data_IF_926250747757
#
_entry.id   IF_926250747757
#
_cell.length_a   1.000
_cell.length_b   1.000
_cell.length_c   1.000
_cell.angle_alpha   90.00
_cell.angle_beta   90.00
_cell.angle_gamma   90.00
#
_symmetry.space_group_name_H-M   'P 1'
#
loop_
_entity.id
_entity.type
_entity.pdbx_description
1 polymer ?
#
# COMPACT_ATOMS: atom_id res chain seq x y z
N UNK A 1 -25.50 -48.56 5.74
CA UNK A 1 -25.42 -47.03 6.12
C UNK A 1 -24.57 -46.57 4.58
N UNK A 2 -25.63 -45.50 4.15
CA UNK A 2 -25.15 -45.12 3.02
C UNK A 2 -24.00 -44.07 3.25
N UNK A 3 -23.18 -43.80 3.28
CA UNK A 3 -22.23 -42.43 2.97
C UNK A 3 -22.63 -41.38 2.16
N UNK A 4 -23.70 -40.60 2.34
CA UNK A 4 -23.98 -39.14 1.50
C UNK A 4 -22.61 -38.78 1.21
N UNK A 5 -22.22 -38.75 0.21
CA UNK A 5 -20.59 -38.01 -0.37
C UNK A 5 -21.11 -36.79 -0.32
N UNK A 6 -20.44 -35.59 0.44
CA UNK A 6 -20.70 -34.31 0.40
C UNK A 6 -20.17 -33.72 -0.92
N UNK A 7 -21.60 -33.49 -2.26
CA UNK A 7 -21.02 -32.92 -3.32
C UNK A 7 -19.76 -31.75 -2.98
N UNK A 8 -19.01 -31.44 -3.65
CA UNK A 8 -17.53 -30.80 -3.71
C UNK A 8 -18.58 -29.05 -4.59
N UNK A 9 -19.09 -28.83 -2.84
CA UNK A 9 -19.49 -27.30 -3.69
C UNK A 9 -18.41 -26.75 -4.40
N UNK A 10 -18.76 -25.96 -5.80
CA UNK A 10 -17.31 -25.14 -6.56
C UNK A 10 -17.60 -24.23 -5.88
N UNK A 11 -16.33 -23.71 -5.73
CA UNK A 11 -15.60 -22.22 -5.00
C UNK A 11 -16.34 -20.71 -5.62
N UNK A 12 -17.19 -20.12 -4.76
CA UNK A 12 -17.36 -18.67 -5.38
C UNK A 12 -17.06 -18.22 -6.23
N UNK A 13 -15.63 -18.49 -6.33
CA UNK A 13 -14.80 -17.53 -7.65
C UNK A 13 -14.31 -18.50 -8.48
N UNK A 14 -13.50 -17.96 -9.39
CA UNK A 14 -12.28 -18.64 -10.20
C UNK A 14 -11.45 -17.58 -10.58
N UNK A 15 -10.01 -18.18 -10.52
CA UNK A 15 -8.72 -17.79 -11.15
C UNK A 15 -8.37 -18.17 -12.12
N UNK A 16 -8.42 -17.12 -12.81
CA UNK A 16 -8.05 -17.54 -14.53
C UNK A 16 -6.75 -17.58 -14.55
N UNK A 17 -6.33 -16.17 -15.33
CA UNK A 17 -4.97 -15.89 -15.40
C UNK A 17 -4.26 -15.22 -14.28
N UNK A 18 -2.78 -15.33 -14.46
CA UNK A 18 -1.22 -14.72 -14.22
C UNK A 18 -0.55 -13.78 -14.97
N UNK A 19 -0.30 -12.72 -14.91
CA UNK A 19 0.09 -11.98 -16.31
C UNK A 19 1.23 -10.98 -14.90
N UNK A 20 2.23 -10.88 -15.96
CA UNK A 20 3.56 -10.17 -15.66
C UNK A 20 3.41 -8.93 -16.06
N UNK A 21 3.72 -7.68 -15.25
CA UNK A 21 2.78 -6.41 -15.73
C UNK A 21 4.30 -5.52 -15.83
N UNK A 22 5.32 -5.76 -14.82
CA UNK A 22 6.57 -5.24 -15.38
C UNK A 22 7.42 -6.18 -14.64
N UNK A 23 8.67 -6.19 -15.69
CA UNK A 23 9.44 -7.05 -14.57
C UNK A 23 11.17 -6.91 -15.41
N UNK A 24 11.96 -6.31 -14.37
CA UNK A 24 13.56 -6.08 -14.53
C UNK A 24 14.41 -6.58 -14.21
N UNK A 25 15.02 -7.40 -14.83
CA UNK A 25 16.60 -8.31 -13.99
C UNK A 25 17.94 -7.50 -13.26
N UNK A 26 17.63 -6.30 -13.25
CA UNK A 26 18.57 -5.48 -12.77
C UNK A 26 17.41 -4.53 -11.55
N UNK A 27 16.64 -4.70 -11.19
CA UNK A 27 16.03 -4.04 -10.02
C UNK A 27 14.86 -4.96 -9.33
N UNK A 28 14.74 -4.14 -8.37
CA UNK A 28 13.63 -4.51 -7.25
C UNK A 28 12.34 -3.54 -7.57
N UNK A 29 11.42 -4.59 -7.86
CA UNK A 29 10.01 -4.03 -8.06
C UNK A 29 9.13 -4.60 -6.79
N UNK A 30 8.06 -3.63 -6.32
CA UNK A 30 7.68 -3.49 -5.50
C UNK A 30 6.81 -2.78 -5.05
N UNK A 31 5.22 -2.82 -4.32
CA UNK A 31 4.58 -1.67 -3.14
C UNK A 31 3.83 -1.93 -4.92
N UNK A 32 2.58 -2.41 -5.43
CA UNK A 32 2.20 -1.90 -6.88
C UNK A 32 0.94 -1.26 -5.98
N UNK A 33 0.57 -0.31 -6.88
CA UNK A 33 -1.21 0.11 -6.83
C UNK A 33 -1.63 0.66 -7.99
N UNK A 34 -3.14 0.33 -8.31
CA UNK A 34 -3.66 -0.01 -9.76
C UNK A 34 -4.97 1.11 -9.29
N UNK A 35 -5.52 1.61 -10.75
CA UNK A 35 -6.60 2.23 -11.01
C UNK A 35 -7.42 2.30 -11.94
N UNK A 36 -8.20 2.23 -12.22
CA UNK A 36 -9.36 3.03 -13.63
C UNK A 36 -9.47 3.83 -13.91
N UNK A 37 -8.91 4.06 -14.79
CA UNK A 37 -9.20 5.45 -15.52
C UNK A 37 -10.83 5.84 -16.11
N UNK A 38 -11.21 6.59 -16.26
CA UNK A 38 -12.36 7.70 -17.22
C UNK A 38 -12.40 7.06 -18.71
N UNK A 39 -13.36 6.16 -19.48
CA UNK A 39 -12.50 5.68 -20.59
C UNK A 39 -11.46 4.11 -20.34
N UNK A 40 -11.67 3.36 -19.13
CA UNK A 40 -11.25 2.11 -19.15
C UNK A 40 -10.10 1.93 -19.33
N UNK A 41 -8.87 2.37 -19.26
CA UNK A 41 -7.74 2.75 -19.42
C UNK A 41 -7.41 2.30 -18.07
N UNK A 42 -6.25 1.29 -17.52
CA UNK A 42 -6.01 0.92 -16.10
C UNK A 42 -4.30 2.01 -16.29
N UNK A 43 -4.29 2.50 -14.39
CA UNK A 43 -2.97 3.26 -14.31
C UNK A 43 -2.32 2.30 -13.44
N UNK A 44 -1.13 1.76 -13.19
CA UNK A 44 -0.58 0.98 -12.17
C UNK A 44 1.09 2.14 -11.74
N UNK A 45 0.94 2.17 -10.61
CA UNK A 45 2.35 2.58 -10.13
C UNK A 45 3.04 1.64 -9.23
N UNK A 46 3.86 1.57 -8.79
CA UNK A 46 4.83 0.57 -8.31
C UNK A 46 6.29 1.70 -8.00
N UNK A 47 7.17 0.62 -7.06
CA UNK A 47 8.29 1.23 -6.32
C UNK A 47 9.30 0.23 -7.46
N UNK A 48 10.72 1.29 -8.00
CA UNK A 48 11.47 0.21 -8.69
C UNK A 48 12.74 1.31 -7.70
N UNK A 49 13.51 -0.03 -7.65
CA UNK A 49 15.31 0.41 -6.78
C UNK A 49 15.76 -0.64 -7.94
N UNK A 50 17.02 -0.26 -7.37
CA UNK A 50 18.50 -1.34 -8.06
C UNK A 50 18.00 -2.27 -7.09
N UNK A 51 18.43 -3.81 -7.73
CA UNK A 51 18.64 -5.07 -7.06
C UNK A 51 19.80 -4.98 -6.78
N UNK A 52 20.12 -5.69 -5.74
CA UNK A 52 21.34 -5.28 -4.61
C UNK A 52 21.44 -7.04 -3.93
N UNK A 53 22.80 -7.55 -4.04
CA UNK A 53 23.45 -8.26 -3.20
C UNK A 53 24.07 -8.07 -1.90
N UNK A 54 23.37 -8.27 -0.63
CA UNK A 54 22.16 -9.73 -0.41
C UNK A 54 21.27 -8.58 -0.98
N UNK A 55 20.13 -9.38 -0.92
CA UNK A 55 18.99 -8.43 -1.38
C UNK A 55 18.04 -7.87 -0.07
N UNK A 56 17.77 -6.63 0.09
CA UNK A 56 17.14 -6.11 1.21
C UNK A 56 16.16 -5.39 0.41
N UNK A 57 15.17 -5.59 1.92
CA UNK A 57 13.96 -4.48 1.41
C UNK A 57 13.88 -3.57 1.87
N UNK A 58 13.50 -2.73 0.74
CA UNK A 58 13.65 -1.19 0.60
C UNK A 58 13.00 -0.82 1.93
N UNK A 59 12.96 0.51 2.20
CA UNK A 59 13.84 1.75 1.43
C UNK A 59 15.29 1.77 1.50
N UNK A 60 15.87 1.24 0.71
CA UNK A 60 17.18 1.32 1.26
C UNK A 60 18.15 2.04 0.17
N UNK A 61 17.78 2.53 -0.93
CA UNK A 61 18.38 2.75 -2.21
C UNK A 61 17.86 4.12 -2.77
N UNK A 62 19.26 5.36 -2.34
CA UNK A 62 18.94 6.44 -2.90
C UNK A 62 17.77 6.84 -4.81
N UNK A 63 18.18 5.38 -4.95
CA UNK A 63 17.39 5.13 -6.40
C UNK A 63 15.88 4.44 -6.38
N UNK A 64 15.61 4.45 -5.42
CA UNK A 64 14.12 3.99 -4.84
C UNK A 64 13.09 4.88 -5.47
N UNK A 65 12.54 4.79 -6.97
CA UNK A 65 11.74 5.94 -6.99
C UNK A 65 10.44 5.16 -7.71
N UNK A 66 9.44 5.81 -8.01
CA UNK A 66 8.00 5.19 -8.33
C UNK A 66 8.16 5.44 -9.94
N UNK A 67 7.82 4.31 -10.49
CA UNK A 67 7.63 4.16 -11.94
C UNK A 67 5.43 4.27 -12.39
N UNK A 68 5.62 4.49 -13.22
CA UNK A 68 3.99 4.51 -13.86
C UNK A 68 3.99 3.28 -15.16
N UNK A 69 2.89 2.99 -15.65
CA UNK A 69 2.46 2.05 -16.50
C UNK A 69 1.12 2.12 -16.63
N UNK A 70 0.79 1.71 -17.95
CA UNK A 70 -0.67 1.49 -18.21
C UNK A 70 -0.96 0.67 -19.11
N UNK A 71 -2.58 0.39 -19.41
CA UNK A 71 -2.95 -0.58 -20.57
C UNK A 71 -4.20 -0.18 -20.96
N UNK A 72 -4.64 -0.38 -21.91
CA UNK A 72 -5.46 -0.33 -22.61
C UNK A 72 -6.42 -1.59 -23.16
N UNK A 73 -6.31 -2.87 -22.95
CA UNK A 73 -6.57 -3.89 -23.90
C UNK A 73 -6.74 -4.91 -21.59
N UNK A 74 -7.34 -4.54 -20.61
CA UNK A 74 -7.48 -5.07 -19.63
C UNK A 74 -6.56 -6.02 -19.24
N UNK A 75 -5.42 -5.04 -19.03
CA UNK A 75 -4.50 -6.09 -18.79
C UNK A 75 -3.24 -7.06 -19.91
N UNK A 76 -3.50 -6.96 -20.88
CA UNK A 76 -3.35 -8.14 -21.95
C UNK A 76 -1.89 -7.34 -22.43
N UNK A 77 -1.63 -6.02 -22.45
CA UNK A 77 -0.36 -5.72 -22.66
C UNK A 77 -0.30 -4.66 -22.06
N UNK A 78 0.79 -4.19 -21.79
CA UNK A 78 1.45 -2.87 -20.56
C UNK A 78 2.54 -2.23 -21.25
N UNK A 79 2.35 -0.31 -21.15
CA UNK A 79 3.18 0.48 -21.87
C UNK A 79 4.49 0.19 -20.86
N UNK A 80 5.53 1.13 -21.88
CA UNK A 80 6.94 1.14 -20.92
C UNK A 80 6.62 2.09 -19.98
N UNK A 81 7.20 1.20 -18.73
CA UNK A 81 7.08 1.90 -17.53
C UNK A 81 7.90 3.20 -17.85
N UNK A 82 7.19 4.59 -17.31
CA UNK A 82 7.15 6.11 -16.82
C UNK A 82 7.89 6.48 -15.62
N UNK A 83 8.77 7.63 -15.53
CA UNK A 83 9.47 7.73 -13.66
C UNK A 83 7.65 8.59 -13.21
N UNK A 84 7.02 8.61 -12.32
CA UNK A 84 6.26 9.11 -11.67
C UNK A 84 7.38 10.67 -10.89
N UNK A 85 6.43 11.82 -10.09
CA UNK A 85 6.76 13.18 -10.36
C UNK A 85 8.51 12.91 -9.24
N UNK A 86 9.34 13.09 -9.38
CA UNK A 86 11.19 12.94 -8.45
C UNK A 86 11.35 14.64 -8.62
N UNK A 87 11.95 14.76 -7.36
CA UNK A 87 12.88 15.96 -7.18
C UNK A 87 13.61 15.78 -5.71
N UNK A 88 14.62 16.46 -5.70
CA UNK A 88 15.91 16.38 -4.94
C UNK A 88 16.02 15.41 -4.43
N UNK A 89 17.10 15.43 -3.33
CA UNK A 89 17.59 14.17 -2.72
C UNK A 89 16.61 13.14 -1.82
N UNK A 90 15.75 12.65 -2.78
CA UNK A 90 14.56 11.48 -2.15
C UNK A 90 14.41 10.65 -3.02
N UNK A 91 13.93 9.41 -2.32
CA UNK A 91 13.52 8.11 -2.78
C UNK A 91 12.04 7.92 -2.64
N UNK A 92 11.32 7.60 -3.23
CA UNK A 92 9.42 7.09 -2.91
C UNK A 92 9.57 5.83 -2.10
N UNK A 93 8.41 5.16 -1.64
CA UNK A 93 7.97 4.45 -0.91
C UNK A 93 6.73 4.19 -0.93
N UNK A 94 5.97 2.52 -1.32
CA UNK A 94 4.11 2.88 -1.30
C UNK A 94 3.40 4.03 -2.02
N UNK A 95 3.89 4.35 -3.44
CA UNK A 95 2.90 4.75 -4.27
C UNK A 95 1.06 4.32 -4.07
N UNK A 96 0.88 5.19 -3.88
CA UNK A 96 -0.71 5.32 -3.83
C UNK A 96 -1.63 5.95 -4.99
N UNK A 97 -2.33 5.44 -6.02
CA UNK A 97 -2.89 5.85 -7.18
C UNK A 97 -4.30 5.92 -7.42
N UNK A 98 -5.28 6.56 -7.20
CA UNK A 98 -6.72 7.05 -7.47
C UNK A 98 -7.24 7.66 -8.70
N UNK A 99 -8.18 7.53 -9.32
CA UNK A 99 -9.23 8.75 -9.90
C UNK A 99 -10.32 9.44 -9.17
N UNK A 100 -10.25 10.49 -8.79
CA UNK A 100 -11.56 11.26 -8.31
C UNK A 100 -12.54 11.16 -9.22
N UNK A 101 -13.93 11.21 -8.77
CA UNK A 101 -15.15 11.58 -9.35
C UNK A 101 -15.08 12.59 -10.62
N UNK A 102 -14.10 13.69 -10.25
CA UNK A 102 -13.97 14.94 -11.28
C UNK A 102 -12.88 14.56 -12.33
N UNK A 103 -12.18 13.31 -12.37
CA UNK A 103 -11.21 12.88 -13.29
C UNK A 103 -10.01 13.07 -12.78
N UNK A 104 -9.21 13.62 -11.74
CA UNK A 104 -8.58 14.04 -10.98
C UNK A 104 -7.55 12.96 -10.84
N UNK A 105 -6.72 12.70 -11.38
CA UNK A 105 -5.91 11.39 -11.05
C UNK A 105 -4.78 12.03 -10.05
N UNK A 106 -4.72 11.24 -8.34
CA UNK A 106 -3.95 11.45 -7.55
C UNK A 106 -2.96 10.43 -7.13
N UNK A 107 -1.67 10.77 -7.38
CA UNK A 107 -0.71 10.12 -6.77
C UNK A 107 0.08 10.25 -5.34
N UNK A 108 -0.43 9.74 -4.25
CA UNK A 108 0.57 9.80 -3.14
C UNK A 108 2.30 9.16 -2.96
N UNK A 109 2.94 9.44 -2.18
CA UNK A 109 4.03 9.50 -1.92
C UNK A 109 4.45 9.45 -0.72
N UNK A 110 4.84 8.70 0.33
CA UNK A 110 5.78 8.86 1.01
C UNK A 110 7.35 8.83 0.66
N UNK A 111 8.32 10.46 1.02
CA UNK A 111 10.10 10.32 0.68
C UNK A 111 10.70 10.46 1.80
N UNK A 112 11.48 9.46 1.45
CA UNK A 112 12.52 9.72 1.99
C UNK A 112 14.05 10.49 1.69
N UNK A 113 14.24 11.39 2.57
CA UNK A 113 16.24 12.22 2.39
C UNK A 113 17.07 11.09 2.08
N UNK A 114 17.92 11.03 1.13
CA UNK A 114 18.55 10.43 1.08
C UNK A 114 20.36 11.25 1.01
N UNK A 115 20.76 11.42 1.99
CA UNK A 115 21.81 12.09 2.51
C UNK A 115 23.15 11.51 2.58
N UNK A 116 24.43 12.14 1.78
CA UNK A 116 25.63 11.42 1.77
C UNK A 116 26.06 11.60 3.39
N UNK A 117 26.76 10.85 4.16
CA UNK A 117 27.14 10.76 5.60
C UNK A 117 27.56 12.31 6.21
N UNK A 118 28.32 13.03 5.44
CA UNK A 118 28.65 14.58 5.39
C UNK A 118 27.96 15.47 5.55
N UNK A 119 26.98 15.17 4.95
CA UNK A 119 25.25 16.38 4.66
C UNK A 119 24.33 15.77 6.22
N UNK A 120 24.38 14.56 6.14
CA UNK A 120 23.18 13.88 7.32
C UNK A 120 23.71 13.72 8.34
N UNK A 121 25.17 14.48 8.82
CA UNK A 121 26.00 14.46 9.94
C UNK A 121 25.52 16.17 10.22
N UNK A 122 25.57 17.18 9.48
CA UNK A 122 25.10 18.52 9.34
C UNK A 122 23.99 18.34 9.99
N UNK A 123 22.61 17.32 9.21
CA UNK A 123 21.19 17.78 9.60
C UNK A 123 20.85 17.05 10.67
N UNK A 124 21.31 16.29 11.20
CA UNK A 124 21.13 15.69 12.42
C UNK A 124 21.71 16.36 13.59
N UNK A 125 22.89 17.09 13.31
CA UNK A 125 23.49 18.54 14.61
C UNK A 125 22.34 19.79 14.48
N UNK A 126 21.57 20.08 13.40
CA UNK A 126 20.67 20.68 13.14
C UNK A 126 19.44 20.05 13.89
N UNK A 127 19.39 19.18 14.20
CA UNK A 127 17.99 18.50 15.27
C UNK A 127 16.79 17.38 13.86
N UNK A 128 17.46 17.51 12.72
CA UNK A 128 16.66 16.93 12.09
C UNK A 128 16.74 15.20 12.61
N UNK A 129 15.67 14.59 12.04
CA UNK A 129 15.70 13.14 12.37
C UNK A 129 16.79 12.35 11.52
N UNK A 130 17.72 11.78 11.81
CA UNK A 130 18.20 10.86 10.79
C UNK A 130 18.88 9.40 11.18
N UNK A 131 18.48 8.68 10.34
CA UNK A 131 18.02 7.13 10.23
C UNK A 131 19.86 6.44 9.94
N UNK A 132 20.88 4.97 10.46
CA UNK A 132 21.88 4.83 9.87
C UNK A 132 21.31 3.60 9.74
N UNK A 133 21.67 2.90 8.82
CA UNK A 133 21.61 1.46 9.11
C UNK A 133 22.72 0.80 9.08
N UNK A 134 23.00 -0.20 10.17
CA UNK A 134 24.56 -0.08 10.93
C UNK A 134 23.93 -2.04 10.31
N UNK A 135 24.83 -2.54 11.08
CA UNK A 135 25.45 -4.20 10.56
C UNK A 135 24.27 -5.18 11.48
N UNK A 136 24.03 -4.40 13.21
CA UNK A 136 23.44 -4.80 13.78
C UNK A 136 21.79 -4.25 14.16
N UNK A 137 21.87 -3.01 13.76
CA UNK A 137 20.09 -2.52 13.50
C UNK A 137 19.92 -1.85 12.20
N UNK A 138 18.88 -2.19 11.81
CA UNK A 138 18.58 -1.80 10.46
C UNK A 138 17.32 -0.15 10.76
N UNK A 139 17.83 0.33 9.77
CA UNK A 139 17.86 1.72 10.09
C UNK A 139 16.93 3.14 11.22
N UNK A 140 18.22 2.63 11.85
CA UNK A 140 18.02 3.02 13.32
C UNK A 140 17.97 4.39 13.38
N UNK A 141 17.44 5.68 14.21
CA UNK A 141 17.57 6.62 14.63
C UNK A 141 18.52 6.77 16.16
N UNK A 142 18.61 5.72 16.99
CA UNK A 142 19.31 5.22 18.06
C UNK A 142 20.88 4.57 17.59
N UNK A 143 21.45 5.87 17.19
CA UNK A 143 23.22 5.41 17.36
C UNK A 143 23.80 6.73 17.96
N UNK A 144 25.29 6.71 18.17
CA UNK A 144 26.05 7.32 18.64
C UNK A 144 27.24 8.09 17.50
N UNK A 145 28.33 8.62 17.90
CA UNK A 145 28.93 9.25 16.67
C UNK A 145 29.89 8.33 16.40
N UNK A 146 30.18 7.23 17.02
CA UNK A 146 31.14 6.14 16.01
C UNK A 146 30.46 5.35 15.80
N UNK A 147 29.02 5.27 15.28
CA UNK A 147 28.46 4.46 14.26
C UNK A 147 28.89 5.02 12.89
N UNK A 148 29.04 6.54 12.88
CA UNK A 148 29.18 6.82 11.43
C UNK A 148 30.12 6.20 10.55
N UNK A 149 30.98 5.58 11.40
CA UNK A 149 31.83 4.33 10.34
C UNK A 149 31.56 3.13 10.29
N UNK A 150 30.73 2.75 10.82
CA UNK A 150 30.15 1.90 10.70
C UNK A 150 29.04 1.45 9.84
N UNK A 151 28.69 2.82 9.64
CA UNK A 151 27.30 2.59 8.17
C UNK A 151 27.93 1.80 7.30
N UNK A 152 26.37 0.97 6.91
CA UNK A 152 26.27 0.24 5.72
C UNK A 152 26.58 0.56 4.51
N UNK A 153 26.41 2.01 4.51
CA UNK A 153 26.15 2.64 3.25
C UNK A 153 27.14 4.06 3.33
N UNK A 154 27.22 4.77 2.53
CA UNK A 154 27.70 5.78 2.01
C UNK A 154 27.30 6.86 2.18
N UNK A 155 25.70 7.00 2.62
CA UNK A 155 24.32 7.86 2.70
C UNK A 155 23.63 7.20 4.07
N UNK A 156 23.40 8.21 4.74
CA UNK A 156 21.72 8.14 5.76
C UNK A 156 20.53 8.43 5.09
N UNK A 157 19.47 8.00 5.85
CA UNK A 157 17.73 8.32 5.69
C UNK A 157 17.18 9.17 6.37
N UNK A 158 16.93 10.27 5.75
CA UNK A 158 15.89 11.61 6.45
C UNK A 158 14.70 10.93 6.27
N UNK A 159 13.66 12.34 6.96
CA UNK A 159 12.29 12.05 6.58
C UNK A 159 12.23 13.39 5.49
N UNK A 160 11.40 13.16 4.37
CA UNK A 160 11.07 14.11 3.63
C UNK A 160 10.05 14.99 3.26
N UNK A 161 8.88 13.40 3.32
CA UNK A 161 7.72 14.29 4.12
C UNK A 161 6.49 13.03 3.42
N UNK A 162 5.08 13.40 3.09
CA UNK A 162 4.08 12.90 2.41
C UNK A 162 3.24 13.78 1.54
N UNK A 163 3.55 13.02 0.16
CA UNK A 163 3.18 14.07 -0.44
C UNK A 163 1.84 13.54 -2.00
N UNK A 164 0.97 14.53 -2.26
CA UNK A 164 0.12 14.08 -2.88
C UNK A 164 0.44 14.93 -4.77
N UNK A 165 0.64 14.23 -5.35
CA UNK A 165 0.85 14.29 -7.06
C UNK A 165 -0.38 14.50 -7.33
N UNK A 166 -1.20 15.61 -8.56
CA UNK A 166 -2.15 15.97 -8.86
C UNK A 166 -2.06 16.35 -10.42
N UNK A 167 -2.90 15.09 -11.26
CA UNK A 167 -3.21 15.04 -12.83
C UNK A 167 -4.65 15.36 -13.42
N UNK A 168 -4.53 16.60 -14.11
CA UNK A 168 -5.59 16.77 -14.96
C UNK A 168 -5.92 15.71 -16.20
N UNK A 169 -4.48 15.41 -16.36
CA UNK A 169 -4.56 14.61 -17.76
C UNK A 169 -4.79 13.22 -18.03
N UNK A 170 -5.15 12.79 -17.03
CA UNK A 170 -5.06 11.27 -16.79
C UNK A 170 -3.69 10.21 -16.29
N UNK A 171 -3.09 11.44 -15.71
CA UNK A 171 -2.20 10.64 -14.92
C UNK A 171 -0.64 10.80 -16.00
N UNK A 172 -1.18 11.48 -16.98
CA UNK A 172 0.18 11.63 -18.19
C UNK A 172 1.08 12.73 -17.34
N UNK A 173 0.74 13.54 -17.05
CA UNK A 173 1.48 14.49 -16.16
C UNK A 173 1.12 14.94 -14.92
N UNK A 174 1.82 15.54 -14.00
CA UNK A 174 1.29 15.82 -12.80
C UNK A 174 1.47 17.39 -12.50
N UNK A 175 0.70 18.10 -12.87
CA UNK A 175 1.11 20.03 -12.89
C UNK A 175 1.19 20.14 -10.84
N UNK A 176 0.17 19.75 -9.79
CA UNK A 176 0.46 20.29 -8.85
C UNK A 176 1.00 19.28 -7.65
N UNK A 177 1.77 19.50 -7.07
CA UNK A 177 2.29 18.79 -5.47
C UNK A 177 1.96 19.44 -4.27
N UNK A 178 1.47 18.86 -3.90
CA UNK A 178 1.23 19.30 -2.08
C UNK A 178 2.11 18.09 -1.41
N UNK A 179 2.70 18.66 -0.44
CA UNK A 179 3.50 18.50 0.58
C UNK A 179 2.61 18.35 2.44
N UNK A 180 1.93 17.50 2.34
CA UNK A 180 0.62 17.03 3.32
C UNK A 180 1.53 17.75 5.01
N UNK A 181 0.81 18.37 5.52
CA UNK A 181 1.12 18.90 7.10
C UNK A 181 0.48 17.94 7.79
N UNK A 182 1.44 16.65 8.61
CA UNK A 182 1.03 15.42 9.36
C UNK A 182 0.84 16.33 11.19
N UNK A 183 1.22 17.14 11.04
CA UNK A 183 1.19 17.54 12.77
C UNK A 183 0.00 17.87 13.36
N UNK A 184 0.32 16.88 15.01
CA UNK A 184 0.97 16.85 15.86
C UNK A 184 2.16 15.68 15.68
N UNK A 185 1.76 14.72 14.89
CA UNK A 185 2.35 13.41 14.33
C UNK A 185 3.46 13.58 13.18
N UNK A 186 4.37 12.63 12.96
CA UNK A 186 5.28 12.93 12.43
C UNK A 186 5.12 12.01 11.04
N UNK A 187 5.47 12.83 9.94
CA UNK A 187 5.46 12.22 8.26
C UNK A 187 5.60 10.65 8.61
N UNK A 188 4.53 10.33 7.97
CA UNK A 188 3.86 8.85 7.59
C UNK A 188 4.14 7.83 6.49
N UNK A 189 3.33 7.34 6.33
CA UNK A 189 3.66 6.32 5.17
C UNK A 189 2.25 5.67 5.13
N UNK A 190 1.38 5.49 3.77
CA UNK A 190 0.19 4.36 3.33
C UNK A 190 1.28 3.96 2.03
N UNK A 191 0.25 2.57 2.37
CA UNK A 191 0.50 1.94 1.07
C UNK A 191 -0.98 1.77 0.22
N UNK A 192 -1.72 2.68 0.44
CA UNK A 192 -3.20 2.30 -0.28
C UNK A 192 -3.53 3.63 -1.03
N UNK A 193 -4.07 4.06 -1.96
CA UNK A 193 -4.18 5.19 -2.41
C UNK A 193 -5.45 6.11 -1.43
N UNK A 194 -5.59 6.97 -1.89
CA UNK A 194 -6.73 8.39 -1.39
C UNK A 194 -8.01 7.54 -1.59
N UNK A 195 -9.42 7.15 -0.60
CA UNK A 195 -10.59 7.43 -0.68
C UNK A 195 -11.46 8.48 -0.85
N UNK A 196 -11.94 8.32 -1.87
CA UNK A 196 -12.98 9.51 -2.20
C UNK A 196 -14.27 8.67 -1.41
N UNK A 197 -14.71 9.60 -0.66
CA UNK A 197 -16.47 9.52 0.14
C UNK A 197 -17.10 9.92 -0.13
N UNK A 198 -18.89 9.73 -0.04
CA UNK A 198 -20.17 9.94 -0.73
C UNK A 198 -20.43 11.74 -0.16
N UNK A 199 -19.61 11.62 0.82
CA UNK A 199 -19.85 13.37 0.74
C UNK A 199 -19.31 14.60 0.17
N UNK A 200 -18.11 13.85 -0.75
CA UNK A 200 -17.02 14.65 -1.63
C UNK A 200 -15.72 14.96 -1.07
N UNK A 201 -15.72 14.88 0.55
CA UNK A 201 -14.46 14.74 1.11
C UNK A 201 -13.33 13.52 0.58
N UNK A 202 -11.74 13.66 0.58
CA UNK A 202 -11.04 12.59 -0.18
C UNK A 202 -10.34 12.18 1.21
N UNK A 203 -10.42 10.98 1.66
CA UNK A 203 -9.71 10.70 2.63
C UNK A 203 -8.28 9.55 2.50
N UNK A 204 -7.56 10.09 3.57
CA UNK A 204 -6.25 9.06 3.11
C UNK A 204 -5.40 8.89 4.46
N UNK A 205 -5.51 7.22 4.96
CA UNK A 205 -5.27 6.64 6.16
C UNK A 205 -3.17 6.60 6.18
N UNK A 206 -3.05 7.06 7.18
CA UNK A 206 -1.43 6.88 7.28
C UNK A 206 -1.24 6.51 8.88
N UNK A 207 -0.08 5.73 8.66
CA UNK A 207 0.86 5.41 9.98
C UNK A 207 1.91 6.56 10.27
N UNK A 208 1.96 7.04 11.23
CA UNK A 208 3.73 7.08 11.37
C UNK A 208 4.43 7.05 11.49
N UNK A 209 6.09 7.27 10.37
CA UNK A 209 7.12 6.52 10.47
C UNK A 209 7.90 6.99 11.72
N UNK A 210 7.84 6.44 12.35
CA UNK A 210 8.48 6.82 13.91
C UNK A 210 9.82 5.21 14.13
N UNK A 211 10.78 4.84 13.96
CA UNK A 211 11.54 3.68 14.04
C UNK A 211 11.76 4.04 16.03
N UNK A 212 12.04 3.06 16.67
CA UNK A 212 12.06 1.40 16.26
C UNK A 212 10.37 0.97 15.95
N UNK A 213 9.26 1.54 16.24
CA UNK A 213 8.49 1.48 16.75
C UNK A 213 7.13 2.54 15.84
N UNK A 214 5.92 2.19 15.07
CA UNK A 214 5.02 3.35 14.70
C UNK A 214 4.24 3.18 15.94
N UNK A 215 3.52 4.06 16.19
CA UNK A 215 2.81 4.12 17.42
C UNK A 215 0.88 4.63 16.55
N UNK A 216 1.70 5.69 16.13
CA UNK A 216 -0.06 6.78 15.35
C UNK A 216 -0.60 6.15 14.65
N UNK A 217 -1.58 5.61 13.99
CA UNK A 217 -2.47 5.79 12.72
C UNK A 217 -3.44 6.88 13.24
N UNK A 218 -3.55 7.54 11.68
CA UNK A 218 -4.26 8.74 11.49
C UNK A 218 -4.62 8.95 10.47
N UNK A 219 -5.84 9.73 9.74
CA UNK A 219 -6.46 9.96 8.52
C UNK A 219 -6.45 11.82 8.46
N UNK A 220 -5.91 11.62 7.61
CA UNK A 220 -6.09 13.32 6.81
C UNK A 220 -7.60 13.36 6.14
N UNK A 221 -8.33 14.75 5.88
CA UNK A 221 -9.42 14.94 4.88
C UNK A 221 -9.17 15.88 4.03
N UNK A 222 -9.35 15.95 3.21
CA UNK A 222 -9.66 17.09 2.02
C UNK A 222 -10.46 16.77 1.37
N UNK A 223 -11.18 18.39 1.33
CA UNK A 223 -12.77 19.05 0.66
C UNK A 223 -12.49 19.56 -0.66
N UNK A 224 -11.05 19.95 -1.18
CA UNK A 224 -10.54 20.73 -2.10
C UNK A 224 -10.04 19.73 -3.14
N UNK A 225 -10.23 18.31 -3.37
CA UNK A 225 -9.67 17.77 -4.47
C UNK A 225 -8.12 17.30 -4.58
N UNK A 226 -7.98 16.87 -2.63
CA UNK A 226 -6.62 16.96 -2.41
C UNK A 226 -5.31 17.82 -2.99
N UNK A 227 -5.91 19.55 -2.68
CA UNK A 227 -5.30 20.51 -3.08
C UNK A 227 -4.60 21.06 -1.61
N UNK A 228 -5.43 20.87 -0.56
CA UNK A 228 -5.27 21.06 0.86
C UNK A 228 -5.84 19.86 1.63
N UNK A 229 -5.42 19.73 3.11
CA UNK A 229 -5.71 18.66 3.75
C UNK A 229 -5.80 19.48 5.48
N UNK A 230 -6.99 19.11 5.80
CA UNK A 230 -7.28 18.84 7.04
C UNK A 230 -6.14 18.71 8.52
N UNK A 231 -6.01 19.73 9.41
CA UNK A 231 -5.26 18.26 10.48
C UNK A 231 -5.36 17.08 10.60
N UNK A 232 -4.69 16.10 10.95
CA UNK A 232 -4.92 14.64 10.65
C UNK A 232 -5.82 14.13 11.77
N UNK A 233 -7.30 13.02 11.71
CA UNK A 233 -7.83 12.76 12.93
C UNK A 233 -6.98 11.44 13.55
N UNK A 234 -6.72 11.32 14.59
CA UNK A 234 -6.39 10.18 15.49
C UNK A 234 -7.66 9.24 14.76
N UNK A 235 -6.81 8.11 14.26
CA UNK A 235 -7.40 6.56 14.13
C UNK A 235 -7.07 5.57 15.43
N UNK A 236 -6.01 5.50 15.85
CA UNK A 236 -5.57 4.41 16.62
C UNK A 236 -4.35 5.34 17.48
N UNK A 237 -4.07 5.02 18.92
CA UNK A 237 -3.12 5.38 19.77
C UNK A 237 -2.57 4.13 20.04
N UNK A 238 -1.44 3.31 20.14
CA UNK A 238 -1.35 1.94 20.28
C UNK A 238 -0.12 1.31 20.51
N UNK A 239 0.86 2.10 21.91
CA UNK A 239 2.40 1.71 21.76
C UNK A 239 3.04 0.17 22.21
N UNK A 240 1.41 -0.62 22.33
CA UNK A 240 1.80 -2.12 22.81
C UNK A 240 1.80 -3.00 21.42
N UNK A 241 0.80 -2.51 20.60
CA UNK A 241 0.42 -3.44 19.43
C UNK A 241 0.64 -2.71 18.47
N UNK A 242 2.04 -2.79 17.58
CA UNK A 242 2.67 -2.10 16.24
C UNK A 242 1.56 -2.41 15.40
N UNK A 243 0.38 -1.06 15.13
CA UNK A 243 -0.17 -1.46 13.90
C UNK A 243 0.45 -0.27 12.30
N UNK A 244 0.50 -0.90 11.06
CA UNK A 244 0.68 0.02 10.30
C UNK A 244 0.14 -0.16 9.15
N UNK A 245 0.43 0.50 8.43
CA UNK A 245 -0.28 -0.01 6.57
C UNK A 245 -1.64 -0.01 6.62
N UNK A 246 -2.78 1.09 7.37
CA UNK A 246 -3.85 1.27 6.63
C UNK A 246 -4.41 1.40 5.75
N UNK A 247 -5.87 0.79 5.47
CA UNK A 247 -6.63 1.27 4.40
C UNK A 247 -7.95 1.10 4.98
N UNK A 248 -8.72 2.46 4.08
CA UNK A 248 -9.85 2.96 4.65
C UNK A 248 -10.91 2.42 3.33
N UNK A 249 -12.30 2.53 3.69
CA UNK A 249 -13.34 2.10 2.50
C UNK A 249 -14.31 2.46 3.24
N UNK A 250 -15.32 3.70 2.76
CA UNK A 250 -16.61 3.95 3.34
C UNK A 250 -17.80 2.65 2.90
N UNK A 251 -18.32 1.96 3.70
CA UNK A 251 -19.06 1.34 3.44
C UNK A 251 -20.23 1.66 3.24
N UNK A 252 -20.98 2.52 3.74
CA UNK A 252 -21.93 3.09 3.95
C UNK A 252 -21.94 4.63 3.77
N UNK A 253 -22.75 5.66 3.50
CA UNK A 253 -22.87 7.16 3.78
C UNK A 253 -21.94 7.22 5.35
N UNK A 254 -20.95 7.75 5.42
CA UNK A 254 -20.33 8.36 6.69
C UNK A 254 -20.36 6.93 7.67
N UNK A 255 -20.54 5.83 7.17
CA UNK A 255 -19.86 4.50 7.87
C UNK A 255 -18.45 4.47 7.20
N UNK A 256 -17.14 4.38 7.86
CA UNK A 256 -15.65 3.81 7.24
C UNK A 256 -15.23 2.51 8.42
N UNK A 257 -14.90 1.30 6.90
CA UNK A 257 -14.03 0.76 7.98
C UNK A 257 -12.49 1.07 7.55
N UNK A 258 -11.89 0.82 8.30
CA UNK A 258 -10.33 0.35 8.43
C UNK A 258 -9.67 -0.78 8.17
N UNK A 259 -8.86 -0.90 7.61
CA UNK A 259 -8.20 -2.75 7.94
C UNK A 259 -6.54 -1.92 8.75
N UNK A 260 -6.04 -3.17 9.22
CA UNK A 260 -4.60 -2.12 9.64
C UNK A 260 -3.96 -3.49 9.48
N UNK A 261 -2.87 -3.38 9.32
CA UNK A 261 -1.71 -4.76 9.48
C UNK A 261 -1.36 -4.58 10.90
N UNK A 262 -1.14 -5.65 11.77
CA UNK A 262 -0.13 -5.86 12.92
C UNK A 262 1.08 -6.87 12.72
N UNK A 263 2.09 -5.61 13.34
CA UNK A 263 3.06 -6.48 13.29
C UNK A 263 3.66 -7.31 14.07
N UNK A 264 3.32 -6.99 14.91
CA UNK A 264 3.29 -8.43 16.30
C UNK A 264 2.44 -9.73 15.82
N UNK A 265 1.69 -9.52 15.18
CA UNK A 265 0.39 -10.61 14.79
C UNK A 265 -0.23 -10.81 13.66
N UNK A 266 -0.12 -11.92 13.24
CA UNK A 266 -0.16 -12.62 11.92
C UNK A 266 -1.59 -12.53 11.34
N UNK A 267 -2.66 -11.72 12.28
CA UNK A 267 -3.71 -11.22 11.37
C UNK A 267 -4.16 -9.52 11.32
N UNK A 268 -4.65 -9.52 10.43
CA UNK A 268 -5.41 -7.69 9.84
C UNK A 268 -6.55 -7.82 11.77
N UNK A 269 -6.21 -6.60 11.57
CA UNK A 269 -7.17 -5.87 12.59
C UNK A 269 -8.10 -4.88 11.44
N UNK A 270 -9.39 -4.91 12.39
CA UNK A 270 -10.32 -3.78 11.95
C UNK A 270 -10.75 -2.91 12.88
N UNK A 271 -10.90 -1.54 12.69
CA UNK A 271 -11.46 -0.58 13.06
C UNK A 271 -12.76 0.71 12.21
N UNK A 272 -13.83 0.82 13.07
CA UNK A 272 -15.13 1.27 12.39
C UNK A 272 -15.21 2.82 13.07
N UNK A 273 -15.58 3.82 11.99
CA UNK A 273 -16.46 4.99 12.00
C UNK A 273 -17.12 4.94 11.55
N UNK A 274 -18.57 5.85 12.90
CA UNK A 274 -19.65 5.72 12.07
C UNK A 274 -20.18 7.35 12.23
N UNK A 275 -19.18 7.96 12.17
CA UNK A 275 -19.55 9.70 12.01
C UNK A 275 -18.39 10.31 10.79
N UNK A 276 -18.03 9.27 9.90
CA UNK A 276 -17.56 10.02 9.03
C UNK A 276 -16.04 10.48 9.34
N UNK A 277 -15.47 9.17 9.66
CA UNK A 277 -13.90 9.22 10.17
C UNK A 277 -13.44 9.90 11.36
N UNK A 278 -14.45 11.16 12.40
CA UNK A 278 -14.47 11.94 13.10
C UNK A 278 -13.87 10.89 14.57
N UNK A 279 -14.56 9.77 14.99
CA UNK A 279 -14.00 8.78 15.62
C UNK A 279 -14.19 7.17 15.06
N UNK A 280 -13.32 6.90 16.11
CA UNK A 280 -12.99 5.34 15.66
C UNK A 280 -12.88 4.11 16.59
N UNK A 281 -13.72 3.11 16.68
CA UNK A 281 -13.40 2.25 17.54
C UNK A 281 -11.82 1.58 17.89
N UNK A 282 -12.31 0.80 18.89
CA UNK A 282 -11.29 -0.15 19.12
C UNK A 282 -10.92 -0.98 17.85
N UNK A 283 -9.65 -1.45 17.75
CA UNK A 283 -9.24 -2.49 16.60
C UNK A 283 -9.51 -3.92 16.98
N UNK A 284 -10.49 -4.91 16.48
CA UNK A 284 -10.43 -5.90 16.61
C UNK A 284 -9.70 -6.97 15.73
N UNK A 285 -9.57 -7.92 16.49
CA UNK A 285 -8.45 -8.98 14.94
C UNK A 285 -10.01 -9.90 14.40
N UNK A 286 -9.26 -9.79 12.89
CA UNK A 286 -10.13 -10.34 12.00
C UNK A 286 -9.88 -11.75 11.72
N UNK A 287 -10.60 -12.39 10.58
CA UNK A 287 -9.97 -14.23 10.56
C UNK A 287 -8.70 -14.01 9.67
N UNK A 288 -8.63 -13.00 9.07
CA UNK A 288 -7.80 -12.54 7.79
C UNK A 288 -6.11 -12.53 7.86
N UNK A 289 -5.39 -14.02 7.90
CA UNK A 289 -4.16 -14.46 8.18
C UNK A 289 -2.91 -14.14 6.98
N UNK A 290 -2.53 -12.59 7.05
CA UNK A 290 -1.65 -12.05 6.16
C UNK A 290 -1.80 -10.43 6.17
N UNK A 291 -1.18 -9.90 5.47
CA UNK A 291 -0.47 -8.66 5.61
C UNK A 291 0.02 -8.06 4.24
N UNK A 292 0.15 -6.32 3.97
CA UNK A 292 -0.84 -5.78 4.56
C UNK A 292 -2.19 -5.93 3.77
N UNK A 293 -3.41 -5.60 4.14
CA UNK A 293 -4.71 -5.75 3.76
C UNK A 293 -4.98 -3.97 2.70
N UNK A 294 -6.18 -4.78 1.73
CA UNK A 294 -6.47 -3.45 0.89
C UNK A 294 -8.03 -4.22 0.79
N UNK A 295 -8.95 -2.77 0.75
CA UNK A 295 -9.86 -2.57 0.58
C UNK A 295 -10.60 -2.48 -0.57
N UNK A 296 -11.66 -3.15 -0.86
CA UNK A 296 -12.71 -2.49 -2.31
C UNK A 296 -13.89 -2.43 -1.97
N UNK A 297 -14.69 -1.98 -1.96
CA UNK A 297 -16.21 -2.07 -1.85
C UNK A 297 -16.84 -2.22 -3.34
N UNK A 298 -16.79 -3.41 -3.69
CA UNK A 298 -17.81 -4.00 -4.73
C UNK A 298 -18.80 -3.01 -5.77
N UNK A 299 -19.05 -2.86 -6.61
CA UNK A 299 -20.67 -2.34 -7.42
C UNK A 299 -21.79 -2.77 -7.18
N UNK A 300 -21.53 -4.22 -6.57
CA UNK A 300 -23.19 -4.99 -5.77
C UNK A 300 -23.15 -4.47 -4.14
N UNK A 301 -22.02 -3.86 -3.67
CA UNK A 301 -21.90 -3.57 -2.31
C UNK A 301 -21.08 -4.22 -1.15
N UNK A 302 -20.55 -5.11 -1.43
CA UNK A 302 -19.73 -6.57 -0.91
C UNK A 302 -18.28 -5.85 -0.72
N UNK A 303 -17.75 -5.75 0.24
CA UNK A 303 -16.45 -5.60 0.78
C UNK A 303 -15.73 -6.45 0.65
N UNK A 304 -14.52 -6.51 -0.15
CA UNK A 304 -13.06 -7.03 -0.51
C UNK A 304 -12.28 -6.97 0.21
N UNK A 305 -11.49 -7.58 0.76
CA UNK A 305 -10.54 -7.49 1.66
C UNK A 305 -9.57 -8.10 0.78
N UNK A 306 -8.21 -7.67 0.24
CA UNK A 306 -6.93 -8.73 -0.41
C UNK A 306 -6.04 -8.54 0.14
N UNK A 307 -5.00 -9.56 0.68
CA UNK A 307 -3.99 -9.37 1.38
C UNK A 307 -2.60 -10.23 1.32
N UNK A 308 -1.51 -10.21 1.61
CA UNK A 308 -0.25 -11.07 1.11
C UNK A 308 -0.56 -11.83 2.38
N UNK A 309 -0.43 -13.13 1.73
CA UNK A 309 0.12 -14.58 2.97
C UNK A 309 1.39 -14.71 2.98
N UNK A 310 2.15 -14.55 3.90
CA UNK A 310 3.57 -14.06 4.14
C UNK A 310 3.97 -15.32 5.01
N UNK A 311 3.27 -16.52 5.13
CA UNK A 311 3.39 -18.24 5.58
C UNK A 311 3.13 -18.50 4.25
N UNK A 312 3.85 -20.01 4.22
CA UNK A 312 3.89 -21.26 3.35
C UNK A 312 1.93 -21.73 3.48
N UNK A 313 1.73 -21.86 2.62
CA UNK A 313 1.96 -21.36 0.91
C UNK A 313 2.06 -20.43 0.85
N UNK A 314 2.97 -19.50 0.48
CA UNK A 314 3.27 -17.82 0.04
C UNK A 314 2.19 -17.22 -1.01
N UNK A 315 1.83 -16.03 -0.94
CA UNK A 315 0.49 -15.97 -2.06
C UNK A 315 -0.36 -15.18 -1.41
N UNK A 316 -0.90 -14.33 -2.39
CA UNK A 316 -2.02 -13.52 -2.39
C UNK A 316 -3.86 -14.19 -1.99
N UNK A 317 -4.15 -13.35 -0.93
CA UNK A 317 -5.90 -13.89 -1.10
C UNK A 317 -6.68 -13.02 -0.74
N UNK A 318 -7.85 -12.78 -0.63
CA UNK A 318 -8.71 -12.40 -0.72
C UNK A 318 -9.94 -12.66 0.39
N UNK A 319 -10.84 -12.00 1.10
CA UNK A 319 -12.12 -11.97 1.88
C UNK A 319 -13.18 -11.10 1.56
N UNK A 320 -14.00 -11.91 1.41
CA UNK A 320 -15.51 -11.02 1.34
C UNK A 320 -16.22 -10.86 2.87
N UNK A 321 -17.04 -9.54 2.53
CA UNK A 321 -17.76 -9.36 3.65
C UNK A 321 -19.32 -9.05 2.83
N UNK A 322 -20.46 -9.10 3.05
CA UNK A 322 -21.61 -8.71 2.83
C UNK A 322 -22.61 -7.94 3.83
N UNK A 323 -21.78 -7.20 5.03
CA UNK A 323 -22.07 -6.50 6.15
C UNK A 323 -20.96 -5.34 6.00
N UNK A 324 -20.57 -5.10 5.54
CA UNK A 324 -19.40 -3.55 5.73
C UNK A 324 -18.31 -4.03 6.53
N UNK A 325 -17.86 -5.28 6.63
CA UNK A 325 -16.65 -5.34 7.11
C UNK A 325 -17.15 -6.27 9.01
N UNK A 326 -18.29 -6.05 9.24
CA UNK A 326 -18.71 -6.88 10.39
C UNK A 326 -18.76 -8.33 10.56
N UNK A 327 -18.77 -8.83 9.67
CA UNK A 327 -18.14 -10.15 9.34
C UNK A 327 -17.75 -10.38 8.15
N UNK A 328 -16.61 -11.76 8.24
CA UNK A 328 -15.71 -12.21 7.39
C UNK A 328 -16.13 -13.28 6.73
N UNK A 329 -16.07 -13.70 5.34
CA UNK A 329 -16.26 -15.08 4.88
C UNK A 329 -15.09 -15.52 4.97
N UNK A 330 -14.70 -16.54 6.49
CA UNK A 330 -13.26 -17.10 6.81
C UNK A 330 -13.24 -18.84 5.82
N UNK A 331 -14.46 -19.20 5.72
CA UNK A 331 -14.58 -20.40 4.93
C UNK A 331 -14.44 -20.21 3.18
N UNK A 332 -14.86 -19.30 2.92
CA UNK A 332 -14.72 -18.74 1.60
C UNK A 332 -13.46 -18.43 1.25
N UNK A 333 -12.32 -18.46 1.78
CA UNK A 333 -10.85 -16.98 1.49
C UNK A 333 -11.13 -17.70 0.04
N UNK A 334 -10.64 -16.73 -1.01
CA UNK A 334 -10.30 -16.51 -2.14
C UNK A 334 -8.85 -16.74 -2.30
N UNK A 335 -8.36 -17.61 -2.67
CA UNK A 335 -7.19 -18.35 -3.27
C UNK A 335 -6.57 -17.56 -4.55
N UNK A 336 -5.89 -16.35 -4.58
CA UNK A 336 -5.59 -15.46 -5.45
C UNK A 336 -4.34 -16.31 -6.40
N UNK A 337 -3.16 -16.29 -5.38
CA UNK A 337 -1.97 -17.14 -5.65
C UNK A 337 -1.80 -17.92 -4.38
N UNK A 338 -0.86 -19.27 -4.64
CA UNK A 338 -0.11 -19.92 -3.72
C UNK A 338 1.08 -20.50 -3.92
N UNK A 339 1.48 -19.84 -5.24
CA UNK A 339 2.94 -20.57 -5.51
C UNK A 339 3.69 -19.03 -5.61
N UNK A 340 3.78 -18.58 -4.96
CA UNK A 340 4.97 -17.69 -4.69
C UNK A 340 5.82 -17.64 -3.93
N UNK A 341 7.00 -17.37 -4.30
CA UNK A 341 8.33 -17.62 -3.28
C UNK A 341 8.65 -16.56 -2.47
N UNK A 342 9.22 -17.06 -1.12
CA UNK A 342 9.59 -15.87 -0.27
C UNK A 342 8.39 -15.45 0.73
N UNK A 343 9.12 -14.70 1.87
CA UNK A 343 7.95 -13.87 2.29
C UNK A 343 7.69 -12.53 1.84
N UNK A 344 9.10 -11.95 1.10
CA UNK A 344 8.89 -11.06 0.38
C UNK A 344 8.12 -10.56 -0.74
N UNK A 345 6.48 -10.30 -0.73
CA UNK A 345 5.50 -10.72 -1.48
C UNK A 345 4.39 -9.88 -1.25
N UNK A 346 3.21 -9.92 -2.00
CA UNK A 346 1.69 -9.12 -1.45
C UNK A 346 1.58 -7.60 -2.01
N UNK A 347 1.42 -6.85 -1.29
CA UNK A 347 0.84 -5.44 -1.29
C UNK A 347 -0.38 -5.36 -2.35
N UNK A 348 -1.42 -6.32 -2.20
CA UNK A 348 -2.09 -6.19 -3.67
C UNK A 348 -2.95 -5.00 -3.46
N UNK A 349 -3.41 -4.77 -4.79
CA UNK A 349 -4.36 -3.39 -5.06
C UNK A 349 -5.43 -4.46 -6.03
N UNK A 350 -6.39 -4.01 -5.79
CA UNK A 350 -7.48 -4.68 -6.32
C UNK A 350 -8.21 -4.09 -7.32
N UNK A 351 -8.83 -4.02 -8.51
CA UNK A 351 -9.80 -3.08 -9.44
C UNK A 351 -11.16 -4.18 -9.96
N UNK A 352 -12.13 -3.86 -9.83
CA UNK A 352 -13.49 -3.98 -10.39
C UNK A 352 -13.59 -3.55 -11.83
N UNK A 353 -13.38 -4.08 -12.85
CA UNK A 353 -13.00 -3.65 -14.21
C UNK A 353 -14.10 -3.70 -14.45
N UNK A 354 -15.03 -4.81 -14.17
CA UNK A 354 -16.21 -4.92 -14.43
C UNK A 354 -17.11 -5.88 -13.35
N UNK A 355 -18.52 -5.84 -13.42
CA UNK A 355 -19.13 -6.44 -12.60
C UNK A 355 -18.70 -7.78 -11.82
N UNK A 356 -18.71 -7.96 -10.67
CA UNK A 356 -17.97 -9.54 -10.23
C UNK A 356 -16.34 -9.79 -10.68
N UNK A 357 -16.19 -8.90 -12.00
CA UNK A 357 -14.47 -9.13 -12.97
C UNK A 357 -13.74 -8.33 -11.71
N UNK A 358 -12.89 -9.25 -10.88
CA UNK A 358 -11.17 -8.48 -10.72
C UNK A 358 -10.09 -8.69 -11.17
N UNK A 359 -9.13 -7.61 -11.07
CA UNK A 359 -7.70 -7.76 -11.42
C UNK A 359 -6.54 -7.09 -10.49
N UNK A 360 -6.40 -8.04 -9.67
CA UNK A 360 -5.44 -8.31 -8.38
C UNK A 360 -4.27 -8.04 -8.84
N UNK A 361 -3.69 -6.86 -8.66
CA UNK A 361 -2.36 -6.22 -8.47
C UNK A 361 -1.62 -6.80 -7.71
N UNK A 362 0.17 -6.99 -7.79
CA UNK A 362 0.80 -7.85 -6.14
C UNK A 362 2.28 -7.94 -6.89
N UNK A 363 3.16 -7.30 -6.37
CA UNK A 363 4.57 -8.22 -6.40
C UNK A 363 5.10 -9.29 -6.01
N UNK A 364 6.28 -10.15 -6.31
CA UNK A 364 6.79 -11.07 -5.87
C UNK A 364 7.54 -11.51 -6.57
N UNK A 365 8.34 -12.48 -6.76
CA UNK A 365 9.60 -13.13 -6.88
C UNK A 365 8.90 -14.47 -8.67
N UNK A 366 9.18 -14.04 -9.58
CA UNK A 366 9.14 -15.06 -10.78
C UNK A 366 9.75 -16.04 -10.54
N UNK A 367 9.87 -16.56 -11.50
CA UNK A 367 10.60 -18.21 -11.23
C UNK A 367 12.10 -18.32 -11.47
N UNK A 368 12.65 -17.08 -11.62
CA UNK A 368 13.98 -17.04 -12.05
C UNK A 368 14.23 -15.95 -10.71
N UNK A 369 13.73 -15.85 -9.84
CA UNK A 369 13.76 -15.44 -8.42
C UNK A 369 14.38 -13.77 -8.60
N UNK A 370 13.61 -12.89 -9.59
CA UNK A 370 13.41 -11.62 -9.76
C UNK A 370 12.26 -11.23 -9.65
N UNK A 371 12.27 -10.11 -7.97
CA UNK A 371 10.68 -9.32 -8.19
C UNK A 371 10.87 -8.76 -9.12
N UNK A 372 8.88 -8.78 -9.50
CA UNK A 372 8.43 -8.39 -10.13
C UNK A 372 6.99 -8.08 -9.62
N UNK A 373 6.24 -6.65 -10.69
CA UNK A 373 4.62 -7.29 -10.54
C UNK A 373 4.09 -7.67 -11.36
N UNK A 374 2.90 -8.16 -10.72
CA UNK A 374 2.57 -9.08 -11.31
C UNK A 374 0.82 -8.86 -11.25
N UNK A 375 -0.28 -9.64 -11.42
CA UNK A 375 -1.74 -9.57 -11.72
C UNK A 375 -2.15 -10.69 -11.84
N UNK A 376 -3.36 -10.98 -11.07
CA UNK A 376 -4.25 -12.22 -11.74
C UNK A 376 -5.70 -11.92 -11.74
N UNK A 377 -6.41 -12.73 -12.50
CA UNK A 377 -7.99 -11.99 -12.85
C UNK A 377 -8.55 -13.32 -12.30
N UNK A 378 -9.37 -12.62 -11.45
CA UNK A 378 -10.06 -13.41 -10.38
C UNK A 378 -11.79 -12.51 -10.60
N UNK A 379 -12.43 -14.25 -11.20
CA UNK A 379 -14.00 -13.77 -11.57
C UNK A 379 -15.17 -14.52 -10.06
N UNK A 380 -15.53 -13.69 -9.79
CA UNK A 380 -16.82 -13.54 -8.50
C UNK A 380 -17.83 -14.54 -9.70
N UNK A 381 -18.68 -15.71 -8.45
CA UNK A 381 -19.64 -16.31 -8.79
C UNK A 381 -20.75 -14.89 -8.39
N UNK A 382 -22.01 -15.05 -8.44
CA UNK A 382 -23.08 -14.17 -8.19
C UNK A 382 -23.78 -14.87 -7.45
#
# INVERSE_FOLDING_TARGET
MKEQGRGLEMPDYAVRDSVIICKDDFAYLSHPSITVLDGGEWLAAFNHSRRREPSMHPPTDPLFRTLLTRTSDEGASWEAPTFAPDFDWSGTECPGIAQLGDGTVVLTQFRFGWYPLGLAKKRRAAGEPISLCLPDKYWTEDFGEDDWERSRFTWARGYHGLYAHLSSDRGRTFDHTVKLDTGPYRDGYSRTPVTELADGRVAYAVTEHHPPANRYTYVLFSEDRCRTWEPPVLILDDPERIFSEPDIAEVAPGELYCVLRSDARVYLHGCRSLDGGRSWSAPEKTPMAGHPGQLLVLRDGRLLCTYGRRKEPFGVRACLSEDGGRSWRADGEIVVRDDLHGWDIGYPTTIEYAPNRLFVCYYGEAPDGVSCIQGSYVDLTS
#
